data_IF_715171279860
#
_entry.id   IF_715171279860
#
_cell.length_a   1.000
_cell.length_b   1.000
_cell.length_c   1.000
_cell.angle_alpha   90.00
_cell.angle_beta   90.00
_cell.angle_gamma   90.00
#
_symmetry.space_group_name_H-M   'P 1'
#
loop_
_entity.id
_entity.type
_entity.pdbx_description
1 polymer ?
#
# COMPACT_ATOMS: atom_id res chain seq x y z
N UNK A 1 9.58 17.07 26.26
CA UNK A 1 11.03 17.49 25.62
C UNK A 1 12.24 17.63 26.52
N UNK A 2 12.44 17.58 27.68
CA UNK A 2 13.40 16.92 28.92
C UNK A 2 13.76 15.65 28.45
N UNK A 3 12.63 14.66 28.77
CA UNK A 3 13.08 12.90 28.77
C UNK A 3 13.86 12.88 27.70
N UNK A 4 13.69 13.64 25.57
CA UNK A 4 14.67 13.23 25.05
C UNK A 4 16.00 13.97 25.32
N UNK A 5 16.24 14.73 26.30
CA UNK A 5 17.71 15.34 26.05
C UNK A 5 18.36 14.49 27.99
N UNK A 6 17.58 14.28 28.76
CA UNK A 6 17.98 13.56 29.80
C UNK A 6 18.26 12.24 29.47
N UNK A 7 17.51 11.40 28.85
CA UNK A 7 17.87 9.57 28.45
C UNK A 7 18.32 9.56 27.32
N UNK A 8 18.55 10.56 26.64
CA UNK A 8 19.51 10.22 25.34
C UNK A 8 20.35 8.77 24.87
N UNK A 9 20.56 8.63 25.67
CA UNK A 9 21.42 7.19 26.29
C UNK A 9 20.62 5.58 26.19
N UNK A 10 19.62 5.79 26.68
CA UNK A 10 18.50 5.08 26.93
C UNK A 10 17.40 4.99 25.92
N UNK A 11 17.01 6.01 25.52
CA UNK A 11 15.62 6.27 24.70
C UNK A 11 15.80 6.34 23.19
N UNK A 12 15.26 5.76 22.25
CA UNK A 12 15.08 6.41 20.54
C UNK A 12 13.72 6.77 20.72
N UNK A 13 13.70 7.99 19.68
CA UNK A 13 12.29 8.87 19.41
C UNK A 13 11.93 8.51 18.12
N UNK A 14 10.89 8.21 17.67
CA UNK A 14 10.80 7.66 16.23
C UNK A 14 9.05 8.74 16.21
N UNK A 15 9.23 9.47 15.47
CA UNK A 15 7.80 10.09 14.65
C UNK A 15 7.53 10.34 13.35
N UNK A 16 6.52 9.73 13.27
CA UNK A 16 6.09 9.81 11.65
C UNK A 16 4.84 10.17 11.47
N UNK A 17 4.65 11.17 10.10
CA UNK A 17 3.30 11.78 10.05
C UNK A 17 3.77 11.76 8.09
N UNK A 18 2.36 12.43 8.16
CA UNK A 18 2.32 12.95 6.47
C UNK A 18 3.91 14.62 6.62
N UNK A 19 4.27 14.69 5.29
CA UNK A 19 5.70 15.74 5.22
C UNK A 19 4.63 17.27 6.10
N UNK A 20 4.12 17.66 5.22
CA UNK A 20 3.64 19.08 5.76
C UNK A 20 2.90 18.95 7.45
N UNK A 21 2.85 17.92 7.71
CA UNK A 21 2.46 18.07 9.43
C UNK A 21 3.13 17.87 10.00
N UNK A 22 4.40 17.28 9.80
CA UNK A 22 5.79 16.74 10.25
C UNK A 22 6.86 18.26 10.23
N UNK A 23 6.41 19.09 8.99
CA UNK A 23 6.97 20.15 8.78
C UNK A 23 6.34 21.26 9.87
N UNK A 24 5.01 21.15 9.87
CA UNK A 24 4.38 22.18 10.96
C UNK A 24 4.98 21.35 12.29
N UNK A 25 5.14 20.82 12.47
CA UNK A 25 5.57 19.95 13.89
C UNK A 25 6.89 20.03 14.35
N UNK A 26 7.90 20.19 13.28
CA UNK A 26 9.36 20.68 13.56
C UNK A 26 9.19 22.13 13.85
N UNK A 27 8.74 22.86 13.20
CA UNK A 27 8.62 24.45 13.33
C UNK A 27 8.24 24.83 14.61
N UNK A 28 7.35 24.14 15.21
CA UNK A 28 6.78 25.04 16.80
C UNK A 28 7.95 25.23 17.60
N UNK A 29 9.14 24.88 17.45
CA UNK A 29 10.18 25.58 18.11
C UNK A 29 11.70 25.00 17.57
N UNK A 30 12.47 26.19 18.12
CA UNK A 30 13.77 25.37 17.11
C UNK A 30 14.34 24.03 18.08
N UNK A 31 14.21 23.92 19.33
CA UNK A 31 14.67 23.03 19.80
C UNK A 31 13.73 21.52 19.78
N UNK A 32 13.02 21.66 19.30
CA UNK A 32 12.04 20.09 18.59
C UNK A 32 12.84 19.71 17.35
N UNK A 33 12.91 20.73 16.26
CA UNK A 33 14.02 20.26 15.30
C UNK A 33 15.13 19.75 15.31
N UNK A 34 16.11 20.93 16.36
CA UNK A 34 17.41 20.50 16.12
C UNK A 34 17.54 18.86 17.12
N UNK A 35 16.51 18.48 18.00
CA UNK A 35 16.67 16.70 18.67
C UNK A 35 16.36 15.66 17.54
N UNK A 36 15.77 16.06 16.23
CA UNK A 36 15.74 14.99 15.40
C UNK A 36 17.06 15.12 14.25
N UNK A 37 18.11 13.73 14.56
CA UNK A 37 19.11 14.33 13.65
C UNK A 37 18.92 13.66 12.12
N UNK A 38 17.91 13.24 12.08
CA UNK A 38 17.78 11.99 10.81
C UNK A 38 16.40 12.32 10.43
N UNK A 39 16.47 12.71 9.32
CA UNK A 39 14.74 12.29 8.86
C UNK A 39 14.71 11.81 7.57
N UNK A 40 13.95 10.49 6.85
CA UNK A 40 13.51 9.50 6.50
C UNK A 40 12.56 10.06 5.62
N UNK A 41 12.40 10.10 4.18
CA UNK A 41 11.33 10.70 3.22
C UNK A 41 10.46 9.51 3.05
N UNK A 42 9.60 8.95 2.87
CA UNK A 42 8.81 7.91 2.21
C UNK A 42 8.21 8.32 1.29
N UNK A 43 8.42 8.27 -0.20
CA UNK A 43 7.90 8.33 -0.73
C UNK A 43 6.76 7.35 -1.73
N UNK A 44 6.05 8.31 -2.72
CA UNK A 44 5.12 7.04 -3.13
C UNK A 44 5.13 6.12 -4.26
N UNK A 45 4.84 4.87 -3.63
CA UNK A 45 4.59 4.06 -4.39
C UNK A 45 4.66 4.00 -5.96
N UNK A 46 5.13 3.68 -7.28
CA UNK A 46 4.87 3.44 -8.75
C UNK A 46 3.99 2.76 -9.18
N UNK A 47 3.60 2.70 -10.11
CA UNK A 47 2.23 1.94 -10.27
C UNK A 47 3.26 0.18 -10.31
N UNK A 48 4.34 0.04 -10.45
CA UNK A 48 4.98 -1.23 -10.90
C UNK A 48 5.47 -1.89 -9.79
N UNK A 49 5.53 -0.79 -8.62
CA UNK A 49 5.71 -0.98 -7.26
C UNK A 49 4.47 -1.54 -6.33
N UNK A 50 3.07 -0.75 -6.53
CA UNK A 50 2.24 -1.23 -6.74
C UNK A 50 1.50 -2.84 -6.69
N UNK A 51 1.70 -3.19 -8.20
CA UNK A 51 1.47 -4.41 -8.76
C UNK A 51 2.64 -4.92 -7.80
N UNK A 52 4.05 -5.05 -6.88
CA UNK A 52 4.92 -5.95 -6.82
C UNK A 52 3.92 -6.26 -5.50
N UNK A 53 3.52 -5.60 -4.68
CA UNK A 53 3.08 -5.56 -3.28
C UNK A 53 1.45 -6.53 -3.72
N UNK A 54 0.58 -6.30 -4.45
CA UNK A 54 -0.57 -6.99 -5.39
C UNK A 54 -0.10 -8.36 -5.18
N UNK A 55 1.07 -8.70 -6.29
CA UNK A 55 1.81 -10.11 -6.28
C UNK A 55 1.99 -10.82 -5.32
N UNK A 56 2.67 -10.33 -4.35
CA UNK A 56 3.38 -10.40 -3.04
C UNK A 56 1.87 -10.88 -2.17
N UNK A 57 1.05 -10.60 -2.09
CA UNK A 57 0.19 -10.38 -1.42
C UNK A 57 -1.12 -11.42 -1.95
N UNK A 58 -1.23 -11.99 -3.31
CA UNK A 58 -1.77 -13.09 -4.12
C UNK A 58 -0.94 -14.11 -3.84
N UNK A 59 0.69 -14.12 -4.07
CA UNK A 59 1.43 -15.46 -3.43
C UNK A 59 1.22 -15.94 -1.94
N UNK A 60 1.10 -14.73 -1.18
CA UNK A 60 0.88 -15.43 0.26
C UNK A 60 -0.26 -15.79 0.58
N UNK A 61 -1.41 -15.72 -0.15
CA UNK A 61 -2.50 -16.00 -0.62
C UNK A 61 -3.03 -17.11 -1.24
N UNK A 62 -1.80 -17.79 -1.65
CA UNK A 62 -1.93 -18.94 -2.54
C UNK A 62 -2.92 -18.45 -3.90
N UNK A 63 -3.29 -17.65 -4.33
CA UNK A 63 -3.41 -17.34 -5.11
C UNK A 63 -2.49 -16.79 -6.81
N UNK A 64 -2.57 -16.66 -8.10
CA UNK A 64 -1.66 -16.00 -8.99
C UNK A 64 -2.31 -15.43 -9.90
N UNK A 65 -2.09 -14.22 -10.59
CA UNK A 65 -2.71 -13.16 -11.44
C UNK A 65 -2.36 -14.20 -13.12
N UNK A 66 -3.94 -13.70 -13.06
CA UNK A 66 -4.02 -15.01 -14.55
C UNK A 66 -3.29 -13.96 -16.05
N UNK A 67 -2.91 -14.58 -16.84
CA UNK A 67 -1.94 -14.03 -18.31
C UNK A 67 -3.05 -12.60 -18.78
N UNK A 68 -2.23 -11.59 -18.49
CA UNK A 68 -2.93 -10.42 -19.23
C UNK A 68 -3.76 -9.32 -17.73
N UNK A 69 -3.36 -10.07 -16.87
CA UNK A 69 -3.94 -9.38 -15.53
C UNK A 69 -2.55 -7.91 -14.77
N UNK A 70 -1.73 -8.49 -14.90
CA UNK A 70 -0.63 -7.88 -14.42
C UNK A 70 -0.82 -6.31 -15.50
N UNK A 71 -1.16 -6.33 -16.45
CA UNK A 71 -0.85 -5.45 -17.63
C UNK A 71 -2.47 -4.38 -16.65
N UNK A 72 -3.02 -5.11 -16.79
CA UNK A 72 -4.35 -4.42 -16.15
C UNK A 72 -4.75 -3.56 -14.81
N UNK A 73 -4.27 -4.59 -13.78
CA UNK A 73 -3.72 -3.87 -12.66
C UNK A 73 -2.66 -2.90 -12.61
N UNK A 74 -1.64 -3.03 -13.48
CA UNK A 74 -0.48 -1.91 -14.12
C UNK A 74 -1.07 -0.88 -14.24
N UNK A 75 -2.43 -0.86 -15.35
CA UNK A 75 -3.30 0.36 -16.32
C UNK A 75 -4.11 0.36 -14.94
N UNK A 76 -4.71 0.24 -14.26
CA UNK A 76 -5.67 0.19 -12.90
C UNK A 76 -4.67 1.44 -12.21
N UNK A 77 -3.50 1.32 -11.34
CA UNK A 77 -2.56 2.25 -10.61
C UNK A 77 -2.08 3.20 -11.46
N UNK A 78 -1.74 3.17 -12.46
CA UNK A 78 -1.61 4.39 -13.70
C UNK A 78 -2.48 5.46 -13.16
N UNK A 79 -4.09 4.56 -13.52
CA UNK A 79 -5.56 5.25 -13.87
C UNK A 79 -5.55 5.72 -11.81
N UNK A 80 -4.96 5.82 -11.07
CA UNK A 80 -5.57 6.11 -9.92
C UNK A 80 -4.86 7.44 -9.66
N UNK A 81 -6.03 8.51 -9.32
CA UNK A 81 -5.09 10.47 -9.18
C UNK A 81 -4.11 10.18 -7.55
N UNK A 82 -2.83 10.33 -7.72
CA UNK A 82 -2.18 10.52 -6.57
C UNK A 82 -2.15 11.65 -5.75
N UNK A 83 -3.06 11.66 -4.74
CA UNK A 83 -3.74 12.64 -4.43
C UNK A 83 -2.97 13.21 -2.85
N UNK A 84 -3.18 13.81 -1.81
CA UNK A 84 -2.51 13.84 -0.13
C UNK A 84 -3.03 12.80 0.12
N UNK A 85 -4.21 12.23 -0.14
CA UNK A 85 -4.99 11.27 0.73
C UNK A 85 -4.67 9.69 -0.15
N UNK A 86 -3.51 9.74 -1.31
CA UNK A 86 -3.06 8.65 -1.72
C UNK A 86 -2.40 7.22 -0.95
N UNK A 87 -3.55 6.06 -0.46
CA UNK A 87 -2.95 5.14 0.57
C UNK A 87 -1.68 4.23 0.30
N UNK A 88 -0.89 4.39 -0.80
CA UNK A 88 0.04 3.45 -1.07
C UNK A 88 -0.12 2.12 -0.68
N UNK A 89 0.67 1.51 -0.21
CA UNK A 89 0.73 0.21 -0.12
C UNK A 89 -0.52 -0.65 0.32
N UNK A 90 -1.44 0.07 1.47
CA UNK A 90 -2.62 0.15 1.34
C UNK A 90 -3.51 0.04 0.66
N UNK A 91 -3.62 0.80 -0.68
CA UNK A 91 -4.41 0.79 -1.75
C UNK A 91 -3.74 -0.26 -2.64
N UNK A 92 -2.77 -0.91 -2.36
CA UNK A 92 -2.45 -2.14 -3.48
C UNK A 92 -2.78 -3.11 -2.39
N UNK A 93 -3.14 -3.62 -1.45
CA UNK A 93 -3.89 -4.05 -0.13
C UNK A 93 -5.61 -4.16 -0.59
N UNK A 94 -5.92 -2.72 -0.55
CA UNK A 94 -7.41 -3.15 -0.96
C UNK A 94 -7.90 -3.40 -2.67
N UNK A 95 -6.84 -3.32 -3.06
CA UNK A 95 -6.93 -3.12 -4.63
C UNK A 95 -7.37 -5.22 -4.85
N UNK A 96 -6.10 -5.84 -4.18
CA UNK A 96 -6.24 -7.27 -3.83
C UNK A 96 -7.32 -8.02 -3.19
N UNK A 97 -7.67 -7.22 -2.39
CA UNK A 97 -8.63 -7.66 -1.12
C UNK A 97 -10.17 -7.70 -2.02
N UNK A 98 -10.27 -6.34 -2.80
CA UNK A 98 -11.45 -6.06 -3.63
C UNK A 98 -11.17 -7.40 -5.24
N UNK A 99 -10.10 -7.23 -5.41
CA UNK A 99 -9.84 -8.45 -6.72
C UNK A 99 -10.30 -10.25 -5.87
N UNK A 100 -10.36 -10.33 -4.77
CA UNK A 100 -10.73 -11.89 -4.32
C UNK A 100 -12.01 -11.77 -3.51
N UNK A 101 -12.65 -10.97 -3.59
CA UNK A 101 -14.40 -10.78 -3.40
C UNK A 101 -14.60 -10.99 -4.77
N UNK A 102 -14.17 -10.12 -5.68
CA UNK A 102 -14.95 -10.48 -7.45
C UNK A 102 -14.54 -11.75 -7.70
N UNK A 103 -13.63 -12.12 -7.68
CA UNK A 103 -13.39 -13.32 -8.21
C UNK A 103 -14.19 -14.28 -7.27
N UNK A 104 -14.36 -14.54 -5.70
CA UNK A 104 -15.69 -15.46 -4.93
C UNK A 104 -16.74 -15.25 -5.79
N UNK A 105 -17.24 -14.02 -6.05
CA UNK A 105 -18.41 -14.31 -6.74
C UNK A 105 -18.63 -14.72 -8.05
N UNK A 106 -17.49 -14.73 -8.76
CA UNK A 106 -17.85 -15.44 -10.11
C UNK A 106 -17.43 -16.81 -10.33
N UNK A 107 -16.11 -17.64 -9.29
CA UNK A 107 -16.14 -19.35 -9.17
C UNK A 107 -17.47 -19.45 -8.45
N UNK A 108 -18.32 -18.56 -7.11
CA UNK A 108 -19.63 -19.03 -6.97
C UNK A 108 -20.67 -19.12 -7.97
N UNK A 109 -20.36 -19.06 -9.09
CA UNK A 109 -21.27 -19.06 -10.22
C UNK A 109 -20.87 -20.27 -11.03
N UNK A 110 -20.25 -21.27 -10.86
CA UNK A 110 -19.18 -22.17 -11.51
C UNK A 110 -19.61 -23.71 -10.94
N UNK A 111 -20.52 -24.18 -11.92
CA UNK A 111 -20.83 -25.91 -11.61
C UNK A 111 -20.01 -26.99 -11.05
N UNK A 112 -18.96 -26.51 -11.97
CA UNK A 112 -17.80 -27.66 -11.50
C UNK A 112 -16.56 -26.40 -11.54
N UNK A 113 -15.80 -25.87 -10.65
CA UNK A 113 -14.64 -25.24 -11.20
C UNK A 113 -13.24 -25.92 -11.22
N UNK A 114 -12.39 -25.56 -11.83
CA UNK A 114 -11.34 -25.47 -11.98
C UNK A 114 -10.08 -25.53 -11.07
N UNK A 115 -8.97 -26.10 -10.94
CA UNK A 115 -7.90 -25.56 -10.12
C UNK A 115 -7.52 -24.12 -10.35
N UNK A 116 -7.54 -23.69 -11.66
CA UNK A 116 -7.09 -22.07 -11.92
C UNK A 116 -8.22 -21.57 -11.85
N UNK A 117 -9.46 -21.59 -12.07
CA UNK A 117 -10.77 -21.13 -11.60
C UNK A 117 -10.83 -20.07 -9.83
N UNK A 118 -10.20 -21.80 -9.24
CA UNK A 118 -10.01 -21.58 -8.18
C UNK A 118 -8.91 -20.44 -7.15
N UNK A 119 -7.43 -20.48 -8.35
CA UNK A 119 -6.35 -19.72 -7.94
C UNK A 119 -6.17 -18.61 -8.43
N UNK A 120 -6.53 -18.29 -10.04
CA UNK A 120 -6.35 -17.41 -11.31
C UNK A 120 -7.06 -16.03 -10.81
N UNK A 121 -6.80 -14.57 -10.24
CA UNK A 121 -7.29 -13.22 -10.59
C UNK A 121 -7.12 -13.08 -11.88
N UNK A 122 -8.23 -12.68 -12.42
CA UNK A 122 -8.38 -12.28 -13.82
C UNK A 122 -8.38 -10.89 -13.82
N UNK A 123 -8.28 -9.71 -14.90
CA UNK A 123 -8.58 -8.25 -14.79
C UNK A 123 -9.98 -8.06 -14.42
N UNK A 124 -11.54 -9.12 -15.07
CA UNK A 124 -12.65 -8.61 -14.23
C UNK A 124 -12.55 -8.38 -12.95
N UNK A 125 -11.85 -9.33 -12.59
CA UNK A 125 -11.67 -9.18 -11.07
C UNK A 125 -11.43 -7.99 -10.29
N UNK A 126 -10.65 -6.57 -10.90
CA UNK A 126 -10.51 -5.65 -10.53
C UNK A 126 -11.34 -4.78 -10.31
N UNK A 127 -11.57 -3.84 -9.07
CA UNK A 127 -12.52 -2.59 -8.78
C UNK A 127 -12.91 -1.75 -9.68
N UNK A 128 -13.66 -1.11 -9.77
CA UNK A 128 -13.53 0.21 -10.57
C UNK A 128 -12.81 1.38 -10.09
N UNK A 129 -12.43 2.12 -10.89
CA UNK A 129 -11.60 3.39 -10.35
C UNK A 129 -12.50 4.03 -9.51
N UNK A 130 -11.21 4.77 -8.31
CA UNK A 130 -11.93 5.58 -7.49
C UNK A 130 -12.64 7.14 -7.80
#
# INVERSE_FOLDING_TARGET
MKLMEDQRDAVVVIVAGYTAEMERFLSVNPGVASRFSRTITFGDYNPEELLRIVRQQAEEHEYRLAPGADEAVLSYFAGIPKGPAFGNGRTARQTFEAMVERHASRVAQLDEPTTDDLTLLYADDLPALP
#
